data_IF_274383955610
#
_entry.id   IF_274383955610
#
_cell.length_a   1.000
_cell.length_b   1.000
_cell.length_c   1.000
_cell.angle_alpha   90.00
_cell.angle_beta   90.00
_cell.angle_gamma   90.00
#
_symmetry.space_group_name_H-M   'P 1'
#
loop_
_entity.id
_entity.type
_entity.pdbx_description
1 polymer ?
#
# COMPACT_ATOMS: atom_id res chain seq x y z
N UNK A 1 1.42 18.04 -8.03
CA UNK A 1 2.84 17.01 -7.95
C UNK A 1 2.35 15.30 -7.57
N UNK A 2 2.74 14.48 -8.76
CA UNK A 2 1.82 12.88 -8.36
C UNK A 2 3.08 12.63 -6.79
N UNK A 3 1.48 12.40 -5.90
CA UNK A 3 1.91 11.92 -4.89
C UNK A 3 2.00 9.97 -5.43
N UNK A 4 2.78 9.40 -5.42
CA UNK A 4 2.85 7.73 -5.19
C UNK A 4 2.14 7.54 -3.52
N UNK A 5 0.79 6.54 -4.53
CA UNK A 5 -0.23 6.47 -3.10
C UNK A 5 0.21 5.75 -1.97
N UNK A 6 0.51 4.63 -2.70
CA UNK A 6 1.90 3.02 -2.07
C UNK A 6 2.77 3.25 -1.88
N UNK A 7 3.62 3.47 -0.57
CA UNK A 7 5.09 3.39 -0.16
C UNK A 7 5.67 2.25 0.56
N UNK A 8 6.78 2.06 0.19
CA UNK A 8 7.54 1.07 1.11
C UNK A 8 8.50 1.82 1.90
N UNK A 9 8.63 2.12 2.93
CA UNK A 9 9.91 2.78 3.81
C UNK A 9 9.99 1.59 5.13
N UNK A 10 11.49 1.97 4.97
CA UNK A 10 12.43 1.65 6.40
C UNK A 10 11.89 2.25 7.77
N UNK A 11 11.33 2.42 8.43
CA UNK A 11 11.06 3.00 9.74
C UNK A 11 11.29 2.20 10.98
N UNK A 12 10.92 3.22 11.91
CA UNK A 12 10.02 2.74 13.06
C UNK A 12 8.46 3.32 13.33
N UNK A 13 7.74 2.72 12.99
CA UNK A 13 6.41 3.24 12.84
C UNK A 13 5.52 4.16 13.62
N UNK A 14 6.68 4.36 15.10
CA UNK A 14 6.09 4.85 16.44
C UNK A 14 6.45 5.83 16.18
N UNK A 15 7.46 6.59 15.14
CA UNK A 15 8.15 7.65 14.48
C UNK A 15 7.38 8.51 13.19
N UNK A 16 6.59 7.31 12.79
CA UNK A 16 5.74 8.06 11.79
C UNK A 16 4.82 8.85 11.95
N UNK A 17 5.06 10.31 11.51
CA UNK A 17 4.32 11.35 11.61
C UNK A 17 2.76 11.51 10.27
N UNK A 18 2.02 10.66 10.37
CA UNK A 18 1.11 10.23 9.82
C UNK A 18 -0.68 10.59 10.69
N UNK A 19 -1.65 10.28 9.82
CA UNK A 19 -2.94 10.63 10.66
C UNK A 19 -3.06 9.28 11.35
N UNK A 20 -2.82 8.17 10.68
CA UNK A 20 -3.34 6.84 11.60
C UNK A 20 -1.98 5.66 11.27
N UNK A 21 -1.64 4.75 12.45
CA UNK A 21 -0.75 4.10 12.26
C UNK A 21 -1.24 3.02 13.10
N UNK A 22 -1.53 1.68 11.62
CA UNK A 22 -1.68 0.44 12.43
C UNK A 22 -0.67 -0.34 13.13
N UNK A 23 -1.61 -1.03 14.13
CA UNK A 23 -1.04 -1.88 15.45
C UNK A 23 -1.22 -3.03 14.86
N UNK A 24 -0.36 -4.37 15.12
CA UNK A 24 -0.76 -5.56 14.64
C UNK A 24 -0.84 -5.99 16.64
N UNK A 25 -2.17 -5.85 17.06
CA UNK A 25 -2.31 -6.36 18.06
C UNK A 25 -2.73 -7.80 18.30
N UNK A 26 -2.81 -8.39 19.43
CA UNK A 26 -3.79 -9.31 20.12
C UNK A 26 -5.17 -9.49 19.84
N UNK A 27 -5.99 -10.32 20.18
CA UNK A 27 -7.39 -10.48 20.38
C UNK A 27 -8.15 -9.68 21.91
N UNK A 28 -6.92 -9.39 22.68
CA UNK A 28 -7.60 -9.10 24.11
C UNK A 28 -7.13 -6.98 23.88
N UNK A 29 -6.52 -6.55 22.50
CA UNK A 29 -6.24 -5.50 22.37
C UNK A 29 -5.39 -4.69 23.28
N UNK A 30 -4.76 -5.49 24.33
CA UNK A 30 -3.91 -5.26 26.20
C UNK A 30 -2.79 -4.84 26.10
N UNK A 31 -1.82 -5.15 24.79
CA UNK A 31 -0.43 -4.97 24.76
C UNK A 31 0.06 -6.52 24.79
N UNK A 32 1.08 -6.21 24.20
CA UNK A 32 1.78 -7.14 23.79
C UNK A 32 3.53 -7.30 23.56
N UNK A 33 3.94 -8.21 23.00
CA UNK A 33 5.34 -7.87 21.92
C UNK A 33 5.75 -7.37 21.28
N UNK A 34 6.50 -6.88 20.75
CA UNK A 34 7.05 -6.23 18.97
C UNK A 34 6.74 -5.34 18.66
N UNK A 35 5.81 -5.15 17.25
CA UNK A 35 5.59 -3.72 17.52
C UNK A 35 4.33 -3.27 18.61
N UNK A 36 3.56 -4.06 18.56
CA UNK A 36 2.71 -3.90 19.46
C UNK A 36 2.90 -3.46 21.21
N UNK A 37 3.82 -4.05 21.57
CA UNK A 37 4.63 -3.35 22.83
C UNK A 37 5.21 -2.10 22.51
N UNK A 38 6.22 -2.12 21.28
CA UNK A 38 6.26 -0.58 21.04
C UNK A 38 5.53 0.52 21.31
N UNK A 39 4.73 0.53 20.41
CA UNK A 39 3.56 1.29 19.90
C UNK A 39 2.77 2.00 22.04
N UNK A 40 2.27 1.07 22.21
CA UNK A 40 2.16 1.08 23.81
C UNK A 40 3.05 1.70 24.79
N UNK A 41 4.21 1.46 24.63
CA UNK A 41 5.35 2.33 25.22
C UNK A 41 5.50 3.69 24.80
N UNK A 42 5.47 3.94 23.65
CA UNK A 42 5.85 5.05 23.04
C UNK A 42 4.33 5.93 23.05
N UNK A 43 3.14 5.43 22.90
CA UNK A 43 1.91 6.39 23.74
C UNK A 43 2.22 6.35 25.01
N UNK A 44 2.66 6.04 25.89
CA UNK A 44 2.32 6.17 26.96
C UNK A 44 0.83 5.36 27.59
N UNK A 45 0.73 5.74 29.16
CA UNK A 45 -0.58 4.30 29.48
C UNK A 45 -1.97 5.11 28.97
N UNK A 46 -2.20 5.94 28.43
CA UNK A 46 -3.81 6.15 28.18
C UNK A 46 -4.03 5.66 27.18
N UNK A 47 -3.10 4.87 26.28
CA UNK A 47 -3.48 4.08 25.34
C UNK A 47 -4.32 2.73 25.81
N UNK A 48 -3.30 2.21 26.85
CA UNK A 48 -3.66 1.02 27.07
C UNK A 48 -4.85 1.49 28.03
N UNK A 49 -5.62 2.33 28.67
CA UNK A 49 -6.82 2.84 29.01
C UNK A 49 -7.95 2.50 28.43
N UNK A 50 -7.58 3.66 26.77
CA UNK A 50 -8.62 3.46 26.13
C UNK A 50 -8.76 2.03 25.15
N UNK A 51 -7.56 1.57 25.07
CA UNK A 51 -7.76 -0.23 24.71
C UNK A 51 -8.65 -1.28 26.03
N UNK A 52 -8.75 -0.62 26.77
CA UNK A 52 -9.32 -1.75 28.32
C UNK A 52 -11.32 -1.28 27.44
N UNK A 53 -11.25 -0.30 27.22
CA UNK A 53 -12.88 -0.07 26.90
C UNK A 53 -13.37 -0.43 25.63
N UNK A 54 -12.40 -0.52 24.51
CA UNK A 54 -13.09 -1.14 23.21
C UNK A 54 -13.87 -2.59 23.42
N UNK A 55 -13.32 -3.61 25.06
CA UNK A 55 -13.83 -4.87 24.74
C UNK A 55 -13.24 -6.20 23.82
N UNK A 56 -12.06 -5.67 23.09
CA UNK A 56 -11.11 -6.89 22.37
C UNK A 56 -11.66 -6.53 20.86
N UNK A 57 -10.95 -7.35 20.30
CA UNK A 57 -11.26 -7.26 18.81
C UNK A 57 -11.29 -8.46 18.05
N UNK A 58 -11.89 -9.14 17.24
CA UNK A 58 -11.57 -10.29 16.44
C UNK A 58 -10.54 -10.30 15.31
N UNK A 59 -10.47 -11.61 15.36
CA UNK A 59 -9.23 -11.65 13.92
C UNK A 59 -9.72 -11.15 12.18
N UNK A 60 -9.17 -10.04 11.94
CA UNK A 60 -9.35 -9.84 10.64
C UNK A 60 -10.30 -8.17 11.09
N UNK A 61 -10.69 -8.44 12.38
CA UNK A 61 -11.15 -7.05 12.61
C UNK A 61 -10.31 -5.72 12.98
N UNK A 62 -10.57 -4.53 12.95
CA UNK A 62 -10.30 -3.34 13.32
C UNK A 62 -10.57 -2.27 14.40
N UNK A 63 -10.01 -1.48 15.40
CA UNK A 63 -10.57 -0.70 15.86
C UNK A 63 -9.65 0.41 16.40
N UNK A 64 -10.17 1.15 16.41
CA UNK A 64 -9.48 2.46 16.56
C UNK A 64 -9.44 3.19 17.83
N UNK A 65 -8.05 3.72 18.64
CA UNK A 65 -8.09 4.56 19.48
C UNK A 65 -7.08 5.88 19.23
N UNK A 66 -6.79 7.16 20.21
CA UNK A 66 -6.25 8.56 19.72
C UNK A 66 -4.65 7.89 19.92
N UNK A 67 -3.83 8.38 19.27
CA UNK A 67 -2.70 7.91 19.13
C UNK A 67 -1.67 8.73 20.91
N UNK A 68 -2.39 9.25 21.64
CA UNK A 68 -1.77 10.36 22.47
C UNK A 68 -0.67 10.77 22.66
N UNK A 69 0.73 10.26 22.77
CA UNK A 69 2.33 10.49 22.82
C UNK A 69 2.83 10.45 21.02
N UNK A 70 2.13 9.64 20.68
CA UNK A 70 2.65 9.17 19.03
C UNK A 70 2.45 10.17 18.12
N UNK A 71 3.14 10.42 17.09
CA UNK A 71 3.15 11.37 16.45
C UNK A 71 2.00 10.95 15.67
N UNK A 72 1.47 10.26 15.19
CA UNK A 72 0.23 9.90 14.56
C UNK A 72 -1.41 10.39 15.78
N UNK A 73 -2.33 10.96 14.95
CA UNK A 73 -3.36 11.60 15.53
C UNK A 73 -4.15 10.28 16.19
N UNK A 74 -3.74 8.73 15.74
CA UNK A 74 -4.72 7.47 15.45
C UNK A 74 -3.78 6.44 15.39
N UNK A 75 -4.33 5.71 16.22
CA UNK A 75 -3.58 4.27 16.30
C UNK A 75 -5.45 2.88 15.94
N UNK A 76 -4.96 2.43 14.67
CA UNK A 76 -5.99 1.42 14.21
C UNK A 76 -5.26 -0.02 14.59
N UNK A 77 -5.81 -0.71 15.93
CA UNK A 77 -5.99 -1.95 16.16
C UNK A 77 -6.43 -2.94 15.11
N UNK A 78 -5.32 -3.85 14.81
CA UNK A 78 -6.37 -4.70 13.97
C UNK A 78 -5.13 -6.24 14.40
N UNK A 79 -5.92 -7.49 14.07
CA UNK A 79 -5.71 -8.80 14.37
C UNK A 79 -5.06 -9.48 13.64
N UNK A 80 -4.25 -9.53 12.96
CA UNK A 80 -3.85 -10.84 12.47
C UNK A 80 -4.26 -11.97 12.99
N UNK A 81 -4.51 -13.07 11.57
CA UNK A 81 -4.55 -14.39 11.63
C UNK A 81 -3.09 -15.41 12.49
N UNK A 82 -2.85 -16.18 13.26
CA UNK A 82 -1.61 -16.83 13.36
C UNK A 82 -1.39 -17.55 12.37
N UNK A 83 -0.14 -17.75 11.85
CA UNK A 83 0.23 -18.92 10.69
C UNK A 83 0.03 -20.27 11.36
N UNK A 84 -0.79 -20.79 10.45
CA UNK A 84 -0.54 -22.62 10.24
C UNK A 84 -0.66 -22.98 8.86
N UNK A 85 0.02 -22.55 8.49
CA UNK A 85 0.66 -23.61 7.01
C UNK A 85 -0.07 -23.15 5.49
N UNK A 86 -0.91 -21.95 5.91
CA UNK A 86 -1.93 -21.60 5.18
C UNK A 86 -3.01 -22.17 4.49
N UNK A 87 -3.47 -23.05 5.35
CA UNK A 87 -4.49 -24.30 4.58
C UNK A 87 -5.72 -23.69 5.66
N UNK A 88 -6.17 -22.79 6.32
CA UNK A 88 -7.14 -22.63 7.80
C UNK A 88 -7.76 -21.53 7.86
N UNK A 89 -7.46 -20.26 6.16
CA UNK A 89 -8.51 -19.50 5.79
C UNK A 89 -7.20 -18.00 6.50
N UNK A 90 -6.17 -18.15 6.61
CA UNK A 90 -5.13 -17.06 6.91
C UNK A 90 -5.33 -16.32 6.36
N UNK A 91 -4.64 -16.34 4.73
CA UNK A 91 -5.26 -15.00 3.85
C UNK A 91 -6.05 -14.64 4.03
N UNK A 92 -7.31 -14.88 4.03
CA UNK A 92 -8.79 -14.15 3.70
C UNK A 92 -8.40 -13.31 5.14
N UNK A 93 -8.32 -14.30 6.18
CA UNK A 93 -8.08 -13.35 7.27
C UNK A 93 -7.27 -12.00 7.28
N UNK A 94 -6.04 -12.35 7.04
CA UNK A 94 -5.26 -11.19 6.66
C UNK A 94 -5.51 -10.13 5.94
N UNK A 95 -6.32 -10.47 4.52
CA UNK A 95 -6.72 -9.31 3.46
C UNK A 95 -7.99 -8.59 4.80
N UNK A 96 -8.33 -9.00 5.39
CA UNK A 96 -9.72 -8.46 6.38
C UNK A 96 -8.80 -7.56 7.10
N UNK A 97 -7.77 -8.18 7.85
CA UNK A 97 -7.21 -6.85 8.61
C UNK A 97 -6.98 -5.34 8.18
N UNK A 98 -6.38 -6.32 6.95
CA UNK A 98 -5.68 -4.64 5.74
C UNK A 98 -6.84 -3.86 5.44
N UNK A 99 -8.16 -4.43 5.01
CA UNK A 99 -9.04 -3.88 4.77
C UNK A 99 -10.00 -3.09 5.63
N UNK A 100 -9.63 -4.03 6.82
CA UNK A 100 -10.94 -3.65 8.05
C UNK A 100 -10.17 -2.13 8.23
N UNK A 101 -9.01 -2.41 8.45
CA UNK A 101 -8.14 -1.29 8.50
C UNK A 101 -8.03 0.35 8.02
N UNK A 102 -8.34 -0.54 6.42
CA UNK A 102 -8.47 0.99 5.67
C UNK A 102 -10.18 1.58 5.47
N UNK A 103 -11.10 1.11 5.93
CA UNK A 103 -12.08 1.31 6.32
C UNK A 103 -12.40 2.46 7.54
N UNK A 104 -11.39 2.20 8.80
CA UNK A 104 -11.42 2.61 9.15
C UNK A 104 -10.81 3.82 9.50
N UNK A 105 -9.79 4.20 8.30
CA UNK A 105 -9.17 4.71 7.94
C UNK A 105 -9.59 6.49 7.50
N UNK A 106 -10.44 5.88 6.56
CA UNK A 106 -11.20 6.58 5.37
C UNK A 106 -12.42 7.44 6.35
N UNK A 107 -13.20 6.08 7.28
CA UNK A 107 -14.04 6.41 7.78
C UNK A 107 -14.03 7.57 8.80
N UNK A 108 -12.63 7.88 9.64
CA UNK A 108 -11.87 8.54 10.61
C UNK A 108 -11.07 9.77 9.54
N UNK A 109 -11.65 9.96 8.39
CA UNK A 109 -10.89 11.33 7.51
C UNK A 109 -9.28 11.26 7.32
N UNK A 110 -8.62 10.19 7.76
CA UNK A 110 -7.36 9.87 7.74
C UNK A 110 -6.97 10.39 6.28
N UNK A 111 -5.91 10.93 5.77
CA UNK A 111 -5.32 11.53 5.07
C UNK A 111 -4.03 10.38 4.54
N UNK A 112 -3.24 9.91 5.78
CA UNK A 112 -2.34 8.90 5.74
C UNK A 112 -2.31 8.18 6.68
N UNK A 113 -1.79 6.80 6.36
CA UNK A 113 -1.79 5.84 7.07
C UNK A 113 -0.16 4.80 7.37
N UNK A 114 -0.35 4.47 8.29
CA UNK A 114 1.33 3.93 7.93
C UNK A 114 1.10 2.26 8.94
N UNK A 115 1.46 0.97 7.86
CA UNK A 115 0.98 -0.12 8.48
C UNK A 115 2.43 -0.73 8.58
N UNK A 116 2.22 -1.69 9.69
CA UNK A 116 3.18 -3.30 9.60
C UNK A 116 2.94 -4.10 8.93
N UNK A 117 3.61 -5.40 8.61
CA UNK A 117 3.47 -6.33 8.05
C UNK A 117 2.88 -7.22 9.34
N UNK A 118 1.81 -7.17 8.97
CA UNK A 118 0.61 -7.50 10.23
C UNK A 118 1.19 -9.22 10.14
N UNK A 119 1.19 -10.05 11.21
CA UNK A 119 1.21 -11.15 12.00
C UNK A 119 2.42 -12.12 11.24
N UNK A 120 3.17 -11.05 10.71
CA UNK A 120 5.04 -11.71 10.56
C UNK A 120 5.68 -11.39 11.07
N UNK A 121 5.56 -11.27 12.42
CA UNK A 121 6.16 -11.57 13.72
C UNK A 121 6.03 -12.59 14.48
N UNK A 122 5.64 -12.71 15.80
CA UNK A 122 5.74 -14.11 16.58
C UNK A 122 4.55 -14.92 16.17
N UNK A 123 3.33 -14.45 15.00
CA UNK A 123 2.08 -14.89 14.64
C UNK A 123 2.88 -15.94 13.44
N UNK A 124 4.05 -16.00 12.88
CA UNK A 124 4.87 -16.61 12.66
C UNK A 124 4.55 -16.99 11.02
N UNK A 125 3.58 -15.94 10.47
CA UNK A 125 3.19 -15.51 8.54
C UNK A 125 4.19 -15.12 8.17
N UNK A 126 4.51 -15.74 6.92
CA UNK A 126 5.99 -15.57 5.85
C UNK A 126 5.68 -14.06 5.52
N UNK A 127 7.15 -13.62 5.34
CA UNK A 127 7.08 -11.83 5.11
C UNK A 127 6.45 -11.62 3.57
N UNK A 128 7.30 -12.22 3.35
CA UNK A 128 6.82 -12.76 1.22
C UNK A 128 5.52 -12.28 0.53
N UNK A 129 4.90 -13.75 1.37
CA UNK A 129 3.04 -13.89 1.39
C UNK A 129 2.20 -12.42 1.78
N UNK A 130 2.79 -12.14 3.49
CA UNK A 130 2.46 -10.93 3.79
C UNK A 130 2.20 -9.33 3.35
N UNK A 131 3.27 -9.18 2.60
CA UNK A 131 3.62 -7.92 2.04
C UNK A 131 3.47 -8.23 0.07
N UNK A 132 2.70 -9.55 -0.50
CA UNK A 132 2.33 -9.57 -1.49
C UNK A 132 0.86 -9.10 -0.88
N UNK A 133 0.08 -9.97 0.13
CA UNK A 133 -1.31 -9.61 0.19
C UNK A 133 -1.77 -8.19 0.77
N UNK A 134 -0.99 -7.65 1.61
CA UNK A 134 -0.70 -5.96 2.27
C UNK A 134 -0.87 -5.48 0.42
N UNK A 135 0.24 -5.64 -0.51
CA UNK A 135 -0.05 -4.57 -1.43
C UNK A 135 -1.02 -4.60 -2.62
N UNK A 136 -1.46 -6.08 -2.49
CA UNK A 136 -2.43 -6.37 -3.13
C UNK A 136 -3.59 -5.94 -2.64
N UNK A 137 -4.50 -5.77 -1.40
CA UNK A 137 -5.11 -5.49 -1.01
C UNK A 137 -5.32 -3.45 -0.87
N UNK A 138 -4.19 -3.31 -0.10
CA UNK A 138 -4.05 -1.49 -0.63
C UNK A 138 -4.05 -1.49 -2.03
N UNK A 139 -3.25 -1.81 -2.65
CA UNK A 139 -3.77 -1.49 -4.19
C UNK A 139 -4.93 -1.13 -4.42
N UNK A 140 -5.88 -2.59 -4.49
CA UNK A 140 -7.07 -2.12 -4.89
C UNK A 140 -7.78 -1.55 -4.55
N UNK A 141 -7.76 -1.29 -3.09
CA UNK A 141 -8.54 -0.28 -1.88
C UNK A 141 -8.06 1.53 -2.79
N UNK A 142 -6.93 1.73 -3.19
CA UNK A 142 -6.21 2.55 -4.00
C UNK A 142 -7.24 3.05 -4.93
N UNK A 143 -7.69 1.99 -5.65
CA UNK A 143 -8.21 2.59 -7.01
C UNK A 143 -9.67 3.29 -6.52
N UNK A 144 -10.40 3.18 -5.29
CA UNK A 144 -11.22 4.15 -5.03
C UNK A 144 -11.03 4.94 -3.99
N UNK A 145 -9.97 5.13 -3.45
CA UNK A 145 -10.08 5.61 -2.31
C UNK A 145 -8.59 6.53 -2.30
N UNK A 146 -8.83 7.87 -2.40
CA UNK A 146 -7.43 8.74 -1.92
C UNK A 146 -7.04 8.75 -0.68
N UNK A 147 -6.27 8.13 -0.63
CA UNK A 147 -5.24 8.25 1.04
C UNK A 147 -3.78 7.55 0.77
N UNK A 148 -2.84 8.00 1.12
CA UNK A 148 -1.24 7.83 0.84
C UNK A 148 -1.05 6.41 2.06
N UNK A 149 -0.75 5.27 1.54
CA UNK A 149 -0.71 4.64 2.47
C UNK A 149 1.29 4.27 2.50
N UNK A 150 1.88 3.96 3.51
CA UNK A 150 3.00 3.44 4.02
C UNK A 150 2.91 2.37 4.17
N UNK A 151 3.94 1.15 3.78
CA UNK A 151 4.08 -0.06 4.59
C UNK A 151 5.57 -0.01 5.46
N UNK A 152 5.38 -0.36 6.48
CA UNK A 152 6.64 -0.05 7.25
C UNK A 152 7.61 -0.97 7.47
N UNK A 153 8.77 -1.45 7.37
CA UNK A 153 9.23 -2.06 7.99
C UNK A 153 10.91 -1.71 8.47
N UNK A 154 11.10 -2.51 9.82
CA UNK A 154 12.06 -1.71 10.43
C UNK A 154 13.40 -2.43 10.30
N UNK A 155 13.49 -3.91 9.83
CA UNK A 155 14.50 -4.41 9.62
C UNK A 155 15.36 -3.90 8.40
N UNK A 156 16.68 -4.08 8.22
CA UNK A 156 17.51 -3.93 6.65
C UNK A 156 17.28 -5.22 6.14
N UNK A 157 17.33 -6.10 6.83
CA UNK A 157 17.15 -7.52 5.38
C UNK A 157 15.54 -8.31 5.29
N UNK A 158 15.00 -7.88 6.10
CA UNK A 158 13.41 -7.76 5.65
C UNK A 158 13.17 -6.32 4.01
N UNK A 159 13.39 -5.15 4.29
CA UNK A 159 13.14 -4.10 3.67
C UNK A 159 14.06 -4.40 2.31
N UNK A 160 15.32 -4.75 2.00
CA UNK A 160 15.88 -5.24 1.02
C UNK A 160 15.27 -6.60 0.20
N UNK A 161 14.70 -7.24 0.87
CA UNK A 161 13.98 -8.51 0.07
C UNK A 161 12.49 -7.96 -0.52
N UNK A 162 11.73 -7.23 0.19
CA UNK A 162 10.45 -6.34 0.25
C UNK A 162 10.71 -5.90 -0.58
N UNK A 163 11.76 -4.99 -1.00
CA UNK A 163 12.25 -3.86 -2.06
C UNK A 163 12.13 -4.63 -3.29
N UNK A 164 12.82 -5.39 -3.40
CA UNK A 164 12.77 -6.84 -4.29
C UNK A 164 11.28 -6.98 -5.20
N UNK A 165 10.16 -7.42 -3.80
CA UNK A 165 9.35 -8.15 -4.44
C UNK A 165 8.08 -6.49 -4.25
N UNK A 166 8.67 -5.44 -3.92
CA UNK A 166 7.42 -4.60 -4.18
C UNK A 166 7.49 -3.85 -5.15
N UNK A 167 8.65 -3.93 -5.96
CA UNK A 167 9.16 -3.64 -7.20
C UNK A 167 8.68 -4.97 -8.07
N UNK A 168 8.36 -5.89 -8.10
CA UNK A 168 7.49 -6.87 -8.80
C UNK A 168 6.44 -6.77 -8.98
N UNK A 169 5.82 -6.76 -7.83
CA UNK A 169 4.04 -6.48 -7.54
C UNK A 169 3.73 -5.08 -8.23
N UNK A 170 4.60 -3.89 -8.07
CA UNK A 170 4.06 -2.80 -8.45
C UNK A 170 4.70 -3.23 -9.93
N UNK A 171 5.00 -3.41 -10.93
CA UNK A 171 4.84 -4.33 -11.87
C UNK A 171 3.67 -4.59 -12.73
N UNK A 172 3.27 -5.73 -11.69
CA UNK A 172 2.65 -6.60 -11.73
C UNK A 172 0.71 -5.69 -11.90
N UNK A 173 0.85 -4.95 -10.75
CA UNK A 173 -0.68 -4.33 -10.36
C UNK A 173 -0.52 -3.03 -11.52
N UNK A 174 0.35 -2.31 -12.43
CA UNK A 174 0.48 -1.77 -13.47
C UNK A 174 -0.04 -2.31 -14.76
N UNK A 175 0.63 -3.55 -14.78
CA UNK A 175 0.23 -4.26 -16.21
C UNK A 175 -1.46 -4.54 -15.95
N UNK A 176 -1.69 -4.98 -14.71
CA UNK A 176 -3.20 -5.30 -15.28
C UNK A 176 -4.17 -4.07 -14.97
N UNK A 177 -3.83 -2.69 -14.54
CA UNK A 177 -4.22 -1.69 -14.51
C UNK A 177 -4.47 -1.37 -15.87
N UNK A 178 -3.35 -1.94 -16.77
CA UNK A 178 -3.25 -0.86 -18.32
C UNK A 178 -4.64 -2.42 -19.30
N UNK A 179 -4.50 -3.44 -18.94
CA UNK A 179 -5.25 -4.46 -19.29
C UNK A 179 -6.96 -4.30 -18.68
N UNK A 180 -7.56 -4.05 -17.43
CA UNK A 180 -8.57 -3.44 -16.86
C UNK A 180 -9.06 -2.29 -17.68
N UNK A 181 -8.41 -1.13 -18.17
CA UNK A 181 -8.71 0.33 -18.46
C UNK A 181 -8.02 0.37 -20.20
N UNK A 182 -7.79 -0.92 -20.83
CA UNK A 182 -7.50 -0.63 -22.60
C UNK A 182 -8.62 -0.53 -23.07
N UNK A 183 -9.74 -0.78 -22.51
CA UNK A 183 -11.27 -0.88 -23.33
C UNK A 183 -11.15 0.10 -23.43
N UNK A 184 -11.32 1.01 -22.17
CA UNK A 184 -11.83 2.47 -22.03
C UNK A 184 -11.02 3.60 -22.77
N UNK A 185 -9.53 3.11 -22.52
CA UNK A 185 -8.53 4.07 -23.57
C UNK A 185 -8.82 3.95 -24.92
N UNK A 186 -9.55 2.51 -25.43
CA UNK A 186 -9.26 2.34 -27.33
C UNK A 186 -11.10 2.98 -27.42
N UNK A 187 -12.25 2.96 -26.68
CA UNK A 187 -13.20 3.94 -26.64
C UNK A 187 -13.06 5.42 -26.72
N UNK A 188 -12.18 5.50 -26.11
CA UNK A 188 -11.59 7.09 -25.96
C UNK A 188 -11.01 7.50 -26.97
N UNK A 189 -10.10 6.59 -27.90
CA UNK A 189 -9.42 6.86 -28.64
C UNK A 189 -10.31 6.81 -30.29
N UNK A 190 -11.35 6.12 -30.18
CA UNK A 190 -12.00 5.56 -31.46
C UNK A 190 -13.28 7.03 -31.05
N UNK A 191 -13.45 7.48 -30.41
CA UNK A 191 -14.51 8.59 -30.01
C UNK A 191 -13.98 9.98 -30.52
N UNK A 192 -12.65 10.02 -30.12
CA UNK A 192 -11.49 11.14 -30.38
C UNK A 192 -11.34 11.27 -32.29
N UNK A 193 -11.11 10.26 -32.38
CA UNK A 193 -11.21 9.53 -34.36
C UNK A 193 -12.19 9.78 -34.73
N UNK A 194 -13.27 9.84 -34.52
CA UNK A 194 -14.81 9.84 -34.61
C UNK A 194 -14.92 11.41 -34.65
N UNK A 195 -14.59 11.97 -33.75
CA UNK A 195 -14.73 13.57 -33.93
C UNK A 195 -13.92 14.05 -34.51
N UNK A 196 -12.72 14.12 -34.80
CA UNK A 196 -11.68 14.20 -35.82
C UNK A 196 -11.84 14.14 -37.09
N UNK A 197 -12.62 13.11 -37.40
CA UNK A 197 -13.13 13.23 -38.76
C UNK A 197 -14.78 13.57 -39.06
N UNK A 198 -15.12 14.01 -37.92
CA UNK A 198 -16.51 15.11 -38.21
C UNK A 198 -16.51 16.22 -38.25
N UNK A 199 -15.07 17.01 -38.31
CA UNK A 199 -15.05 18.35 -38.45
C UNK A 199 -14.76 18.47 -40.08
N UNK A 200 -15.32 19.61 -40.40
CA UNK A 200 -14.87 20.10 -41.97
C UNK A 200 -13.62 20.51 -41.89
N UNK A 201 -13.26 20.18 -43.01
CA UNK A 201 -11.62 20.31 -43.57
C UNK A 201 -11.57 21.95 -43.86
N UNK A 202 -11.12 22.59 -42.83
CA UNK A 202 -9.98 23.76 -43.01
C UNK A 202 -8.72 23.44 -43.39
N UNK A 203 -8.53 23.64 -44.79
CA UNK A 203 -7.19 23.76 -45.52
C UNK A 203 -6.20 24.66 -45.21
N UNK A 204 -5.26 24.38 -44.24
CA UNK A 204 -4.34 25.46 -44.18
C UNK A 204 -3.12 24.22 -44.43
N UNK A 205 -2.12 24.83 -45.23
CA UNK A 205 -0.98 24.12 -45.55
C UNK A 205 -0.03 24.34 -44.56
N UNK A 206 0.42 23.42 -43.55
CA UNK A 206 1.51 23.56 -42.45
C UNK A 206 1.95 21.94 -42.54
N UNK A 207 3.10 21.27 -43.13
CA UNK A 207 3.52 20.16 -43.02
C UNK A 207 3.93 19.74 -41.63
N UNK A 208 3.65 18.93 -40.92
CA UNK A 208 3.71 18.12 -39.53
C UNK A 208 4.41 17.14 -39.80
N UNK A 209 5.56 17.04 -39.57
CA UNK A 209 6.24 15.13 -39.71
C UNK A 209 5.27 14.32 -38.69
N UNK A 210 5.06 13.26 -39.04
CA UNK A 210 4.55 12.40 -38.35
C UNK A 210 5.28 11.77 -36.87
N UNK A 211 5.10 12.50 -36.14
CA UNK A 211 5.53 12.11 -34.73
C UNK A 211 4.86 10.45 -34.29
N UNK A 212 6.47 9.92 -34.40
CA UNK A 212 6.54 8.16 -34.36
C UNK A 212 6.25 7.96 -33.34
N UNK A 213 5.05 6.46 -33.18
CA UNK A 213 4.39 6.25 -31.78
C UNK A 213 5.58 5.26 -30.99
N UNK A 214 5.81 5.62 -29.94
CA UNK A 214 6.46 5.02 -29.02
C UNK A 214 6.15 2.92 -29.34
N UNK A 215 7.09 2.38 -29.87
CA UNK A 215 6.64 1.37 -30.08
C UNK A 215 7.52 0.74 -28.80
N UNK A 216 6.86 0.33 -27.99
CA UNK A 216 6.94 -0.12 -27.16
C UNK A 216 6.95 -2.45 -26.86
N UNK A 217 8.05 -3.15 -27.49
CA UNK A 217 8.00 -4.11 -27.48
C UNK A 217 7.42 -4.66 -26.62
N UNK A 218 6.43 -5.97 -26.01
CA UNK A 218 6.24 -6.44 -25.08
C UNK A 218 7.85 -7.58 -24.54
N UNK A 219 7.88 -7.46 -23.51
CA UNK A 219 9.03 -7.78 -23.08
C UNK A 219 8.75 -9.50 -22.94
N UNK A 220 9.82 -10.04 -23.51
CA UNK A 220 9.47 -11.20 -23.53
C UNK A 220 9.66 -12.24 -22.27
N UNK A 221 10.73 -11.75 -21.15
CA UNK A 221 10.72 -12.33 -19.82
C UNK A 221 9.83 -11.43 -18.68
N UNK A 222 10.27 -11.99 -17.71
CA UNK A 222 9.71 -11.03 -16.31
C UNK A 222 10.80 -10.14 -15.91
N UNK A 223 12.14 -10.66 -16.19
CA UNK A 223 13.73 -9.72 -15.96
C UNK A 223 13.88 -8.91 -17.29
N UNK A 224 13.41 -9.20 -18.46
CA UNK A 224 12.75 -7.98 -19.32
C UNK A 224 12.09 -6.59 -19.00
N UNK A 225 11.29 -7.27 -18.49
CA UNK A 225 10.33 -6.37 -17.61
C UNK A 225 10.84 -4.82 -16.79
N UNK A 226 11.82 -5.84 -15.93
CA UNK A 226 12.59 -5.65 -14.73
C UNK A 226 13.12 -4.45 -14.80
N UNK A 227 14.18 -4.38 -16.33
CA UNK A 227 14.90 -3.50 -16.39
C UNK A 227 13.91 -2.14 -17.11
N UNK A 228 12.66 -2.31 -17.93
CA UNK A 228 12.17 -1.03 -18.43
C UNK A 228 11.38 -0.26 -17.62
N UNK A 229 11.20 -0.68 -16.25
CA UNK A 229 10.11 -0.26 -15.17
C UNK A 229 11.04 1.31 -15.16
N UNK A 230 10.24 2.32 -15.46
CA UNK A 230 11.15 3.53 -15.34
C UNK A 230 12.05 3.68 -13.61
N UNK A 231 13.38 3.67 -14.68
CA UNK A 231 13.84 3.79 -13.36
C UNK A 231 13.97 4.78 -12.22
N UNK A 232 13.02 6.43 -12.67
CA UNK A 232 12.65 7.24 -12.18
C UNK A 232 11.74 6.78 -10.75
N UNK A 233 11.38 5.84 -10.98
CA UNK A 233 9.94 5.06 -9.75
C UNK A 233 11.05 4.04 -9.02
N UNK A 234 11.57 3.36 -9.30
CA UNK A 234 12.60 2.53 -8.58
C UNK A 234 13.29 3.56 -7.59
N UNK A 235 14.39 4.82 -8.31
CA UNK A 235 14.75 5.24 -7.76
C UNK A 235 14.22 6.47 -6.93
N UNK A 236 13.35 6.96 -7.48
CA UNK A 236 12.30 8.03 -6.27
C UNK A 236 12.09 7.19 -4.98
N UNK A 237 11.66 6.17 -4.95
CA UNK A 237 11.69 5.19 -3.47
C UNK A 237 12.68 5.20 -3.00
N UNK A 238 13.89 4.91 -3.59
CA UNK A 238 15.25 4.67 -3.03
C UNK A 238 15.50 5.76 -2.47
N UNK A 239 15.53 7.01 -3.03
CA UNK A 239 16.13 8.40 -2.76
C UNK A 239 15.56 9.34 -1.34
N UNK A 240 14.29 8.85 -1.43
CA UNK A 240 13.23 9.29 -0.39
C UNK A 240 13.89 8.62 1.17
N UNK A 241 14.56 7.70 1.10
CA UNK A 241 14.76 6.74 1.93
C UNK A 241 16.18 7.07 2.26
N UNK A 242 17.41 7.22 1.11
CA UNK A 242 18.70 7.70 1.46
C UNK A 242 19.04 9.12 2.45
N UNK A 243 17.79 10.10 2.04
CA UNK A 243 17.51 11.33 2.27
C UNK A 243 17.56 11.55 3.80
N UNK A 244 17.26 10.46 4.70
CA UNK A 244 17.03 10.21 6.20
C UNK A 244 17.50 9.13 6.88
N UNK A 245 18.80 8.89 6.16
CA UNK A 245 19.65 7.97 7.27
C UNK A 245 20.57 8.73 8.00
#
# INVERSE_FOLDING_TARGET
>A
GNRVPLQLVRNDITDMKVDAIVNAANETLLGGGGVDGAIHRTAGPKLLHECRTLGGCRIGQAKITRGYRLPAKYVIHTVGPVWQGGGHGERELLISAYRSSLELAVKYHCESVAFPLISSGVYGYPKDQVLRVAVDTIGDFLLQHDLTVYLVIFDRASYTIGGKLFANIAAYIDDRYVEEHSDLLLEQNRRAQFLARSLPLFESDAAVAPVAAPSKAVPASLEDALGQIDESFSQMLLRKIDEKG
#
